data_IF_685354533290
#
_entry.id   IF_685354533290
#
_cell.length_a   1.000
_cell.length_b   1.000
_cell.length_c   1.000
_cell.angle_alpha   90.00
_cell.angle_beta   90.00
_cell.angle_gamma   90.00
#
_symmetry.space_group_name_H-M   'P 1'
#
loop_
_entity.id
_entity.type
_entity.pdbx_description
1 polymer ?
#
# COMPACT_ATOMS: atom_id res chain seq x y z
N UNK A 1 4.28 3.85 14.70
CA UNK A 1 3.11 4.05 14.27
C UNK A 1 3.19 5.11 13.10
N UNK A 2 2.99 5.25 11.92
CA UNK A 2 3.02 6.23 10.96
C UNK A 2 2.24 6.06 9.57
N UNK A 3 1.14 5.46 9.31
CA UNK A 3 0.65 5.08 8.32
C UNK A 3 -0.26 3.95 8.48
N UNK A 4 -1.57 4.43 8.20
CA UNK A 4 -2.84 3.90 8.15
C UNK A 4 -3.51 3.88 6.72
N UNK A 5 -4.10 3.01 6.35
CA UNK A 5 -4.53 3.58 5.00
C UNK A 5 -5.37 2.55 4.00
N UNK A 6 -6.27 2.72 3.36
CA UNK A 6 -6.92 1.72 2.37
C UNK A 6 -6.44 2.12 0.92
N UNK A 7 -5.39 2.02 0.46
CA UNK A 7 -4.91 2.87 -0.68
C UNK A 7 -4.95 1.53 -1.78
N UNK A 8 -5.14 0.03 -1.06
CA UNK A 8 -5.03 -1.34 -1.67
C UNK A 8 -6.24 -1.36 -2.00
N UNK A 9 -7.60 -1.47 -1.03
CA UNK A 9 -8.76 -1.63 -0.97
C UNK A 9 -9.36 -0.59 -0.43
N UNK A 10 -10.69 0.00 -1.42
CA UNK A 10 -11.22 0.71 -0.59
C UNK A 10 -12.52 -0.14 -0.10
N UNK A 11 -12.87 0.63 1.32
CA UNK A 11 -14.64 -0.41 1.59
C UNK A 11 -15.18 0.97 1.95
N UNK A 12 -14.80 2.08 1.70
CA UNK A 12 -15.92 3.08 2.16
C UNK A 12 -16.17 3.32 3.74
N UNK A 13 -17.28 3.41 4.16
CA UNK A 13 -17.33 3.90 5.54
C UNK A 13 -16.84 2.47 6.63
N UNK A 14 -16.87 1.81 6.31
CA UNK A 14 -16.19 0.14 6.59
C UNK A 14 -15.06 0.42 7.26
N UNK A 15 -15.07 0.04 8.68
CA UNK A 15 -13.86 0.11 9.69
C UNK A 15 -12.51 -0.95 9.35
N UNK A 16 -13.47 -2.23 8.37
CA UNK A 16 -12.55 -2.87 7.83
C UNK A 16 -11.83 -2.54 6.93
N UNK A 17 -9.94 -3.27 6.60
CA UNK A 17 -9.94 -3.10 4.92
C UNK A 17 -9.07 -1.46 5.36
N UNK A 18 -8.62 -1.42 6.29
CA UNK A 18 -7.31 -0.04 6.78
C UNK A 18 -6.17 -1.17 7.11
N UNK A 19 -5.36 -1.00 6.88
CA UNK A 19 -3.91 -1.51 6.59
C UNK A 19 -2.92 -0.68 6.98
N UNK A 20 -2.13 -0.85 8.22
CA UNK A 20 -1.14 -0.47 8.63
C UNK A 20 0.23 -0.82 7.82
N UNK A 21 1.26 0.28 7.70
CA UNK A 21 2.73 -0.08 6.76
C UNK A 21 3.51 -0.30 7.76
N UNK A 22 3.61 -0.51 8.78
CA UNK A 22 4.69 -1.38 9.15
C UNK A 22 5.91 -2.07 8.60
N UNK A 23 6.58 -1.91 8.46
CA UNK A 23 6.97 -2.77 7.43
C UNK A 23 7.89 -3.93 8.29
N UNK A 24 7.61 -3.76 9.55
CA UNK A 24 8.24 -4.35 10.14
C UNK A 24 6.66 -5.84 10.82
N UNK A 25 6.15 -5.86 10.67
CA UNK A 25 5.04 -6.82 11.37
C UNK A 25 4.06 -6.96 9.51
N UNK A 26 3.84 -8.93 9.60
CA UNK A 26 3.13 -9.07 8.64
C UNK A 26 1.58 -8.95 8.61
N UNK A 27 1.42 -8.75 9.97
CA UNK A 27 -0.04 -8.95 10.56
C UNK A 27 -0.73 -7.44 10.28
N UNK A 28 -1.68 -7.14 9.52
CA UNK A 28 -2.11 -6.35 9.38
C UNK A 28 -2.97 -6.25 9.90
N UNK A 29 -3.33 -4.66 11.16
CA UNK A 29 -3.76 -4.70 12.16
C UNK A 29 -5.50 -4.10 11.13
N UNK A 30 -6.78 -4.72 11.87
CA UNK A 30 -7.73 -4.87 11.22
C UNK A 30 -8.64 -3.59 11.94
N UNK A 31 -8.70 -3.38 11.11
CA UNK A 31 -9.61 -1.51 11.70
C UNK A 31 -10.42 -1.37 12.51
N UNK A 32 -10.91 -2.43 12.89
CA UNK A 32 -11.29 -2.39 14.25
C UNK A 32 -10.83 -2.09 15.26
N UNK A 33 -9.09 -2.40 15.18
CA UNK A 33 -8.63 -1.99 16.43
C UNK A 33 -7.66 -0.50 16.47
N UNK A 34 -8.51 0.80 15.28
CA UNK A 34 -8.15 1.90 15.62
C UNK A 34 -9.36 2.64 16.37
N UNK A 35 -8.72 3.40 17.32
CA UNK A 35 -9.32 4.40 18.19
C UNK A 35 -9.92 5.34 16.47
N UNK A 36 -11.06 4.92 16.35
CA UNK A 36 -11.81 5.84 15.16
C UNK A 36 -12.15 7.02 16.19
N UNK A 37 -12.26 8.05 15.14
CA UNK A 37 -13.47 9.43 15.52
C UNK A 37 -14.54 8.90 16.14
N UNK A 38 -15.71 9.50 16.44
CA UNK A 38 -17.06 9.77 16.58
C UNK A 38 -17.56 9.77 14.98
N UNK A 39 -18.62 8.61 14.52
CA UNK A 39 -18.92 8.40 13.10
C UNK A 39 -17.30 8.07 12.10
N UNK A 40 -16.72 8.05 12.77
CA UNK A 40 -15.35 7.46 11.78
C UNK A 40 -14.96 5.95 10.82
N UNK A 41 -14.50 5.40 10.14
CA UNK A 41 -14.43 6.44 9.23
C UNK A 41 -15.78 7.19 7.91
N UNK A 42 -15.99 8.36 7.75
CA UNK A 42 -17.15 8.65 7.06
C UNK A 42 -17.20 8.26 5.63
N UNK A 43 -16.34 7.69 5.15
CA UNK A 43 -16.24 7.25 4.00
C UNK A 43 -15.55 8.72 2.62
N UNK A 44 -14.67 9.72 3.51
CA UNK A 44 -14.17 10.62 2.84
C UNK A 44 -13.30 10.14 1.66
N UNK A 45 -12.65 8.91 1.78
CA UNK A 45 -10.99 8.50 1.16
C UNK A 45 -10.51 8.01 1.98
N UNK A 46 -9.32 7.54 0.90
CA UNK A 46 -8.40 6.01 1.54
C UNK A 46 -7.18 6.64 2.26
N UNK A 47 -7.25 7.43 2.73
CA UNK A 47 -5.98 8.22 4.11
C UNK A 47 -6.93 8.26 5.54
N UNK A 48 -5.49 8.59 6.43
CA UNK A 48 -6.07 9.02 7.58
C UNK A 48 -4.89 9.88 7.78
N UNK A 49 -5.47 10.75 9.16
CA UNK A 49 -5.18 11.88 10.07
C UNK A 49 -5.16 11.48 11.47
N UNK A 50 -4.37 11.76 11.83
CA UNK A 50 -4.44 11.51 13.96
C UNK A 50 -4.67 12.67 14.28
N UNK A 51 -5.84 12.14 15.22
CA UNK A 51 -5.66 13.84 16.28
C UNK A 51 -4.97 13.49 17.19
N UNK A 52 -4.36 14.58 17.84
CA UNK A 52 -3.60 13.98 18.84
C UNK A 52 -4.50 14.78 20.16
N UNK A 53 -5.49 15.26 20.03
CA UNK A 53 -6.22 16.07 21.12
C UNK A 53 -7.04 14.80 21.79
N UNK A 54 -7.94 14.34 20.36
CA UNK A 54 -8.70 13.38 20.44
C UNK A 54 -8.22 12.09 20.85
N UNK A 55 -7.31 11.86 20.35
CA UNK A 55 -6.06 10.47 20.06
C UNK A 55 -6.95 9.47 18.97
N UNK A 56 -7.38 9.89 18.11
CA UNK A 56 -8.21 9.22 17.40
C UNK A 56 -7.71 9.47 15.73
N UNK A 57 -8.23 8.59 14.98
CA UNK A 57 -8.14 8.37 13.45
C UNK A 57 -9.78 8.70 12.85
N UNK A 58 -9.07 9.54 11.92
CA UNK A 58 -10.21 9.86 10.65
C UNK A 58 -10.02 9.49 9.43
N UNK A 59 -10.58 9.48 8.85
CA UNK A 59 -10.74 9.44 7.38
C UNK A 59 -10.36 10.36 6.61
N UNK A 60 -10.05 10.82 5.46
CA UNK A 60 -9.58 12.10 4.34
C UNK A 60 -9.37 11.85 3.19
N UNK A 61 -9.64 12.98 2.23
CA UNK A 61 -9.04 12.84 1.33
C UNK A 61 -7.83 12.96 0.76
N UNK A 62 -6.98 12.53 -0.35
CA UNK A 62 -5.91 12.19 -0.73
C UNK A 62 -4.84 13.49 -0.58
N UNK A 63 -6.12 15.12 -1.33
CA UNK A 63 -5.45 16.29 -1.19
C UNK A 63 -6.99 16.98 -0.37
N UNK A 64 -6.32 17.75 -0.04
CA UNK A 64 -7.40 18.33 1.42
C UNK A 64 -7.14 19.69 0.48
N UNK A 65 -8.65 20.12 -0.17
CA UNK A 65 -8.65 22.22 -0.56
C UNK A 65 -8.40 23.09 0.57
N UNK A 66 -8.75 22.57 1.40
CA UNK A 66 -9.24 23.76 2.72
C UNK A 66 -7.60 23.91 3.59
N UNK A 67 -6.70 22.64 3.31
CA UNK A 67 -5.41 22.81 3.84
C UNK A 67 -4.35 22.33 3.37
N UNK A 68 -2.88 22.52 4.41
CA UNK A 68 -1.92 22.17 3.56
C UNK A 68 -1.14 20.76 3.67
N UNK A 69 -2.51 19.60 4.06
CA UNK A 69 -2.29 18.43 4.22
C UNK A 69 -2.34 17.67 2.56
N UNK A 70 -0.90 17.13 2.37
CA UNK A 70 -1.16 16.18 1.78
C UNK A 70 -0.83 14.91 2.01
N UNK A 71 -1.43 13.52 0.67
CA UNK A 71 -0.35 12.44 1.51
C UNK A 71 0.67 12.07 0.91
N UNK A 72 1.37 11.84 1.88
CA UNK A 72 2.87 12.28 1.98
C UNK A 72 3.06 10.23 1.78
N UNK A 73 4.07 9.56 0.56
CA UNK A 73 4.18 8.21 0.43
C UNK A 73 6.31 8.38 1.23
N UNK A 74 6.09 8.24 2.09
CA UNK A 74 7.61 8.56 3.13
C UNK A 74 7.66 8.00 4.00
N UNK A 75 8.92 6.92 4.65
CA UNK A 75 9.13 6.63 6.30
C UNK A 75 9.95 7.14 6.60
N UNK A 76 9.02 7.94 7.86
CA UNK A 76 10.16 8.73 9.16
C UNK A 76 11.40 8.57 9.66
N UNK A 77 11.80 7.26 9.33
CA UNK A 77 12.57 6.54 10.19
C UNK A 77 13.65 6.13 9.04
N UNK A 78 14.75 5.34 9.95
CA UNK A 78 16.16 4.47 9.35
C UNK A 78 15.42 3.20 8.59
N UNK A 79 15.44 2.91 7.77
CA UNK A 79 15.12 1.66 7.05
C UNK A 79 16.02 0.77 8.14
N UNK A 80 15.16 -0.54 8.06
CA UNK A 80 15.75 -1.48 8.48
C UNK A 80 16.56 -2.09 7.48
N UNK A 81 18.09 -2.68 8.02
CA UNK A 81 19.27 -3.11 6.35
C UNK A 81 19.07 -4.30 6.34
N UNK A 82 18.16 -5.04 7.11
CA UNK A 82 17.92 -6.46 7.04
C UNK A 82 16.63 -7.37 6.05
N UNK A 83 17.74 -7.90 5.40
CA UNK A 83 17.32 -8.89 4.02
C UNK A 83 17.03 -10.46 4.55
N UNK A 84 15.51 -10.02 5.23
CA UNK A 84 15.17 -11.03 5.34
C UNK A 84 14.36 -12.04 4.37
N UNK A 85 14.31 -13.52 4.60
CA UNK A 85 13.59 -14.29 3.59
C UNK A 85 12.65 -13.43 3.15
N UNK A 86 12.38 -13.17 2.08
CA UNK A 86 11.27 -12.19 1.14
C UNK A 86 10.76 -13.78 0.21
N UNK A 87 9.12 -13.31 -0.11
CA UNK A 87 8.45 -14.33 -0.04
C UNK A 87 7.55 -13.23 -1.18
N UNK A 88 7.01 -13.28 -2.17
CA UNK A 88 5.84 -12.87 -3.11
C UNK A 88 4.78 -13.44 -3.03
N UNK A 89 3.70 -13.05 -3.04
CA UNK A 89 2.49 -13.47 -3.02
C UNK A 89 1.38 -12.15 -3.71
N UNK A 90 0.65 -13.42 -4.74
CA UNK A 90 -0.63 -12.60 -5.52
C UNK A 90 -1.83 -12.71 -4.34
N UNK A 91 -1.60 -13.19 -3.12
CA UNK A 91 -3.44 -13.22 -2.66
C UNK A 91 -2.74 -12.25 -1.74
N UNK A 92 -2.30 -11.87 -1.34
CA UNK A 92 -1.69 -10.73 -0.08
C UNK A 92 -1.88 -9.29 -0.06
N UNK A 93 -2.66 -8.95 0.90
CA UNK A 93 -3.27 -9.42 1.67
C UNK A 93 -4.61 -9.94 1.52
N UNK A 94 -4.89 -9.53 0.46
CA UNK A 94 -6.25 -10.37 0.12
C UNK A 94 -6.26 -10.49 -1.13
N UNK A 95 -6.80 -11.48 -2.16
CA UNK A 95 -7.29 -11.83 -3.49
C UNK A 95 -7.45 -9.84 -4.03
N UNK A 96 -7.22 -9.75 -5.25
CA UNK A 96 -7.88 -8.77 -6.00
C UNK A 96 -8.09 -8.87 -7.28
N UNK A 97 -9.47 -8.62 -7.45
CA UNK A 97 -10.21 -8.64 -8.55
C UNK A 97 -9.75 -7.54 -9.92
N UNK A 98 -9.20 -6.24 -9.32
CA UNK A 98 -9.32 -4.62 -9.82
C UNK A 98 -7.57 -4.49 -9.57
N UNK A 99 -6.58 -4.78 -10.58
CA UNK A 99 -5.31 -3.66 -10.05
C UNK A 99 -5.35 -2.35 -10.13
N UNK A 100 -6.13 -1.78 -11.06
CA UNK A 100 -6.03 -0.25 -11.24
C UNK A 100 -6.98 0.32 -10.26
N UNK A 101 -6.62 1.79 -9.88
CA UNK A 101 -7.66 2.70 -9.50
C UNK A 101 -8.66 3.89 -10.74
N UNK A 102 -9.75 3.92 -10.84
CA UNK A 102 -9.87 4.65 -11.45
C UNK A 102 -9.76 6.47 -11.05
N UNK A 103 -10.52 6.49 -9.95
CA UNK A 103 -10.46 7.99 -9.44
C UNK A 103 -9.16 8.54 -10.07
N UNK A 104 -8.75 9.56 -10.88
CA UNK A 104 -8.01 10.70 -11.34
C UNK A 104 -7.48 10.93 -10.42
N UNK A 105 -7.88 11.37 -8.79
CA UNK A 105 -6.90 12.08 -7.63
C UNK A 105 -6.23 10.61 -6.85
N UNK A 106 -6.30 9.78 -7.63
CA UNK A 106 -5.48 8.78 -6.54
C UNK A 106 -4.31 9.35 -6.99
N UNK A 107 -3.24 8.54 -6.20
CA UNK A 107 -1.71 9.42 -5.89
C UNK A 107 -0.96 8.24 -6.52
N UNK A 108 -1.23 7.23 -5.27
CA UNK A 108 -1.28 5.58 -4.81
C UNK A 108 0.92 5.88 -4.25
N UNK A 109 1.45 5.36 -4.09
CA UNK A 109 2.77 5.14 -3.40
C UNK A 109 3.78 4.58 -4.10
N UNK A 110 3.45 4.41 -5.38
CA UNK A 110 4.52 3.99 -6.99
C UNK A 110 5.65 4.78 -7.14
N UNK A 111 6.82 3.90 -7.31
CA UNK A 111 8.31 4.49 -8.00
C UNK A 111 7.88 4.54 -9.35
N UNK A 112 8.97 5.01 -10.24
CA UNK A 112 8.91 5.23 -11.92
C UNK A 112 8.57 3.51 -12.28
N UNK A 113 7.95 3.71 -13.15
CA UNK A 113 8.15 2.45 -14.38
C UNK A 113 8.91 2.15 -14.77
N UNK A 114 9.94 0.93 -14.32
CA UNK A 114 10.75 0.64 -15.10
C UNK A 114 10.75 -0.43 -16.30
N UNK A 115 10.52 -0.20 -17.43
CA UNK A 115 10.48 -1.18 -18.52
C UNK A 115 11.20 -2.39 -19.14
N UNK A 116 10.95 -3.29 -19.85
CA UNK A 116 11.50 -4.75 -20.23
C UNK A 116 11.90 -5.39 -18.76
N UNK A 117 11.38 -5.28 -17.94
CA UNK A 117 12.04 -6.36 -16.75
C UNK A 117 11.36 -7.36 -17.06
N UNK A 118 11.81 -8.39 -16.56
CA UNK A 118 10.98 -9.97 -16.28
C UNK A 118 10.04 -9.81 -14.82
N UNK A 119 9.27 -10.52 -15.13
CA UNK A 119 8.80 -10.47 -13.51
C UNK A 119 10.01 -10.73 -11.93
N UNK A 120 10.75 -11.42 -12.20
CA UNK A 120 11.94 -12.08 -10.92
C UNK A 120 12.93 -11.15 -11.43
N UNK A 121 13.13 -10.46 -11.98
CA UNK A 121 13.94 -8.71 -11.75
C UNK A 121 13.59 -7.96 -11.24
N UNK A 122 11.80 -7.81 -11.71
CA UNK A 122 11.02 -6.66 -10.88
C UNK A 122 10.73 -7.11 -9.60
N UNK A 123 10.82 -8.38 -9.21
CA UNK A 123 10.59 -8.81 -8.11
C UNK A 123 11.84 -8.79 -6.86
N UNK A 124 12.89 -9.01 -7.48
CA UNK A 124 14.01 -8.89 -6.80
C UNK A 124 14.74 -7.84 -6.71
N UNK A 125 14.74 -6.62 -7.68
CA UNK A 125 14.71 -5.09 -7.35
C UNK A 125 14.23 -4.39 -6.25
N UNK A 126 12.48 -5.17 -5.74
CA UNK A 126 11.61 -4.96 -4.81
C UNK A 126 12.29 -5.60 -3.65
N UNK A 127 12.90 -6.68 -3.76
CA UNK A 127 13.12 -7.71 -2.38
C UNK A 127 14.11 -6.54 -1.85
N UNK A 128 15.15 -5.87 -2.78
CA UNK A 128 16.23 -5.12 -2.36
C UNK A 128 16.06 -4.08 -1.83
N UNK A 129 15.15 -3.51 -2.11
CA UNK A 129 14.62 -2.29 -1.61
C UNK A 129 13.40 -2.61 -0.12
N UNK A 130 14.23 -1.97 0.63
CA UNK A 130 13.25 -2.14 1.89
C UNK A 130 12.07 -1.27 2.21
N UNK A 131 12.14 -0.04 1.43
CA UNK A 131 10.70 0.98 1.25
C UNK A 131 9.74 0.04 -0.01
N UNK A 132 10.33 -0.79 -0.76
CA UNK A 132 9.12 -1.63 -1.61
C UNK A 132 8.17 -2.67 -0.61
N UNK A 133 7.11 -2.22 -0.92
CA UNK A 133 5.81 -3.14 -0.45
C UNK A 133 5.30 -4.05 -1.67
N UNK A 134 4.88 -3.80 -3.04
CA UNK A 134 4.77 -4.88 -3.99
C UNK A 134 5.04 -4.34 -5.19
N UNK A 135 4.58 -5.29 -5.84
CA UNK A 135 5.06 -4.90 -7.38
C UNK A 135 4.03 -5.48 -8.60
N UNK A 136 3.79 -4.47 -9.15
CA UNK A 136 2.75 -4.89 -10.51
C UNK A 136 3.59 -5.02 -11.93
N UNK A 137 3.33 -5.88 -12.63
CA UNK A 137 3.53 -6.35 -13.71
C UNK A 137 2.98 -6.31 -14.80
N UNK A 138 3.09 -5.43 -16.01
CA UNK A 138 2.06 -5.17 -17.33
C UNK A 138 2.57 -6.56 -18.18
N UNK A 139 1.78 -7.20 -19.18
CA UNK A 139 1.84 -8.40 -20.23
C UNK A 139 0.88 -7.52 -21.01
N UNK A 140 1.73 -7.83 -22.23
CA UNK A 140 3.31 -8.44 -22.81
C UNK A 140 4.81 -7.78 -22.71
N UNK A 141 3.83 -6.39 -22.13
CA UNK A 141 4.99 -5.14 -21.90
C UNK A 141 6.15 -5.26 -21.19
N UNK A 142 6.51 -6.30 -20.14
CA UNK A 142 7.38 -6.37 -19.15
C UNK A 142 7.54 -5.00 -18.35
N UNK A 143 6.63 -4.11 -18.34
CA UNK A 143 6.84 -2.76 -17.37
C UNK A 143 6.40 -3.12 -16.02
N UNK A 144 7.36 -3.05 -14.95
CA UNK A 144 7.45 -3.31 -13.67
C UNK A 144 7.20 -2.14 -12.75
N UNK A 145 5.80 -1.70 -12.22
CA UNK A 145 5.55 -0.45 -11.23
C UNK A 145 6.12 -1.61 -10.04
N UNK A 146 6.73 -0.88 -9.32
CA UNK A 146 7.29 -0.75 -7.91
C UNK A 146 6.48 0.24 -6.63
N UNK A 147 5.22 -0.95 -5.73
CA UNK A 147 4.59 0.32 -4.74
C UNK A 147 5.65 0.24 -3.30
N UNK A 148 6.06 1.55 -3.04
CA UNK A 148 7.01 1.78 -1.97
C UNK A 148 6.38 2.70 -0.66
N UNK A 149 6.56 2.14 0.13
CA UNK A 149 6.13 3.11 1.14
C UNK A 149 4.89 1.86 2.09
N UNK A 150 3.88 1.83 1.32
CA UNK A 150 2.35 1.51 1.07
C UNK A 150 2.60 0.51 -0.14
N UNK A 151 1.59 -0.28 -0.02
CA UNK A 151 1.01 -1.27 -0.68
C UNK A 151 -0.65 -0.02 -1.32
N UNK A 152 -0.69 -0.31 -2.67
CA UNK A 152 -1.76 0.31 -3.23
C UNK A 152 -2.01 0.02 -4.59
N UNK A 153 -3.59 0.10 -5.16
CA UNK A 153 -3.58 -0.10 -6.41
C UNK A 153 -2.87 0.57 -7.77
N UNK A 154 -2.89 0.82 -8.64
CA UNK A 154 -1.78 1.49 -10.00
C UNK A 154 -3.12 2.66 -9.48
N UNK A 155 -2.52 3.97 -10.03
CA UNK A 155 -3.06 4.77 -10.77
C UNK A 155 -3.07 5.15 -12.08
N UNK A 156 -4.39 5.12 -12.01
CA UNK A 156 -4.96 4.88 -14.26
C UNK A 156 -4.13 5.89 -15.11
N UNK A 157 -3.82 6.57 -14.72
CA UNK A 157 -2.82 7.75 -15.12
C UNK A 157 -1.27 7.31 -15.39
N UNK A 158 -0.74 6.02 -14.56
CA UNK A 158 0.03 5.59 -14.83
C UNK A 158 0.00 3.98 -15.40
N UNK A 159 -0.99 3.73 -15.82
CA UNK A 159 -1.13 2.34 -16.43
C UNK A 159 -0.91 2.39 -18.16
N UNK A 160 -0.97 3.53 -18.58
CA UNK A 160 -0.59 3.72 -20.31
C UNK A 160 -2.03 3.04 -21.09
N UNK A 161 -3.10 2.78 -20.24
CA UNK A 161 -3.83 2.44 -20.79
C UNK A 161 -3.87 0.39 -21.29
N UNK A 162 -2.79 0.55 -20.53
CA UNK A 162 -2.93 -1.54 -20.81
C UNK A 162 -4.03 -1.93 -19.08
N UNK A 163 -4.20 -2.99 -19.64
CA UNK A 163 -5.38 -3.96 -18.87
C UNK A 163 -4.97 -5.40 -18.33
N UNK A 164 -3.85 -5.32 -18.50
CA UNK A 164 -3.44 -6.97 -18.02
C UNK A 164 -2.22 -6.46 -17.01
N UNK A 165 -2.58 -6.50 -15.59
CA UNK A 165 -1.71 -6.58 -14.83
C UNK A 165 -1.68 -7.41 -14.05
N UNK A 166 -0.53 -8.28 -13.25
CA UNK A 166 -0.04 -9.29 -12.63
C UNK A 166 0.38 -8.32 -11.39
N UNK A 167 -0.37 -8.56 -10.06
CA UNK A 167 0.44 -8.08 -8.90
C UNK A 167 1.14 -8.79 -8.12
N UNK A 168 1.97 -8.54 -7.36
CA UNK A 168 2.85 -9.46 -6.29
C UNK A 168 3.01 -8.58 -5.25
N UNK A 169 2.85 -9.00 -4.08
CA UNK A 169 3.29 -8.00 -2.43
C UNK A 169 4.16 -8.93 -2.04
N UNK A 170 5.06 -7.91 -1.38
CA UNK A 170 6.45 -8.22 -0.68
C UNK A 170 6.09 -9.50 0.60
N UNK A 171 6.39 -10.33 1.19
CA UNK A 171 5.50 -10.84 2.61
C UNK A 171 7.31 -11.43 3.07
N UNK A 172 6.90 -11.32 4.56
CA UNK A 172 8.42 -12.45 5.08
C UNK A 172 8.00 -13.83 4.99
N UNK A 173 8.82 -14.68 4.85
CA UNK A 173 9.19 -15.85 4.92
C UNK A 173 8.63 -16.52 6.70
N UNK A 174 7.74 -16.93 7.21
CA UNK A 174 7.80 -17.26 8.25
C UNK A 174 9.36 -17.77 9.39
N UNK A 175 9.85 -17.39 10.07
CA UNK A 175 10.51 -18.33 10.87
C UNK A 175 10.10 -19.84 11.22
N UNK A 176 10.68 -20.71 11.01
CA UNK A 176 9.98 -21.94 11.61
C UNK A 176 10.18 -21.77 12.84
N UNK A 177 9.04 -21.62 13.54
CA UNK A 177 9.11 -21.86 15.04
C UNK A 177 8.39 -20.89 15.99
N UNK A 178 7.54 -19.83 15.22
CA UNK A 178 6.79 -18.47 15.93
C UNK A 178 5.77 -19.08 15.11
N UNK A 179 4.48 -19.48 16.26
CA UNK A 179 3.56 -19.12 16.31
C UNK A 179 3.06 -18.16 16.57
N UNK A 180 1.53 -17.83 16.04
CA UNK A 180 1.07 -16.35 16.77
C UNK A 180 0.35 -17.09 18.01
#
# INVERSE_FOLDING_TARGET
>A
WTGVNQLLVYRNNLKSGWYDVNPNTPEYTIGSDFQWGTIQPEGYEPVTTYTQSAKTYNDYPMVITDGPYAVFCEYGGPLAKTTMGIKFRSTFPVPLTNFVQSNPLFYGCFSEILPNLTPIQCAFACARDVACRSVYISQPGGECVRMMYADSLLPASQTGGKTRWARFAKTYTPTPGTNP
#
